data_IF_158542787433
#
_entry.id   IF_158542787433
#
_cell.length_a   1.000
_cell.length_b   1.000
_cell.length_c   1.000
_cell.angle_alpha   90.00
_cell.angle_beta   90.00
_cell.angle_gamma   90.00
#
_symmetry.space_group_name_H-M   'P 1'
#
loop_
_entity.id
_entity.type
_entity.pdbx_description
1 polymer ?
#
# COMPACT_ATOMS: atom_id res chain seq x y z
N UNK A 1 7.03 67.71 22.20
CA UNK A 1 7.42 66.38 23.15
C UNK A 1 6.01 65.71 23.21
N UNK A 2 4.76 65.82 23.16
CA UNK A 2 4.17 64.81 23.89
C UNK A 2 3.64 64.12 22.28
N UNK A 3 3.76 64.89 21.02
CA UNK A 3 3.76 64.33 19.76
C UNK A 3 4.20 62.85 19.39
N UNK A 4 5.70 63.97 19.55
CA UNK A 4 6.48 61.98 19.37
C UNK A 4 6.42 61.24 20.18
N UNK A 5 5.93 61.04 21.27
CA UNK A 5 5.79 60.18 22.20
C UNK A 5 5.03 59.32 21.95
N UNK A 6 3.49 60.12 21.54
CA UNK A 6 2.56 59.39 20.75
C UNK A 6 2.87 58.74 19.54
N UNK A 7 4.19 59.09 18.67
CA UNK A 7 3.93 58.62 17.10
C UNK A 7 4.33 56.95 17.52
N UNK A 8 5.27 57.02 18.58
CA UNK A 8 6.43 56.23 18.76
C UNK A 8 5.65 54.77 19.09
N UNK A 9 4.53 55.19 20.60
CA UNK A 9 3.85 54.13 20.75
C UNK A 9 3.03 53.52 19.82
N UNK A 10 2.25 54.71 19.16
CA UNK A 10 1.37 53.84 17.62
C UNK A 10 2.27 52.61 16.55
N UNK A 11 3.25 53.40 16.38
CA UNK A 11 4.47 52.90 15.68
C UNK A 11 4.59 51.02 16.44
N UNK A 12 5.50 51.21 17.37
CA UNK A 12 5.69 49.84 18.09
C UNK A 12 3.94 48.79 17.93
N UNK A 13 3.42 49.42 18.09
CA UNK A 13 1.84 48.75 18.87
C UNK A 13 1.47 48.41 17.30
N UNK A 14 1.83 48.78 16.44
CA UNK A 14 0.99 47.92 14.51
C UNK A 14 2.33 47.14 14.66
N UNK A 15 3.48 47.35 14.94
CA UNK A 15 4.62 46.20 14.56
C UNK A 15 4.67 45.13 15.07
N UNK A 16 4.22 44.90 16.53
CA UNK A 16 3.42 43.49 17.42
C UNK A 16 2.39 43.13 16.65
N UNK A 17 1.17 43.72 16.03
CA UNK A 17 0.05 43.38 15.91
C UNK A 17 0.34 42.52 14.00
N UNK A 18 1.16 42.88 13.66
CA UNK A 18 1.55 42.47 12.40
C UNK A 18 2.55 41.38 12.85
N UNK A 19 3.46 41.04 13.96
CA UNK A 19 4.60 39.83 14.52
C UNK A 19 3.22 38.52 14.78
N UNK A 20 2.50 39.65 15.22
CA UNK A 20 0.93 38.47 15.96
C UNK A 20 0.46 37.57 14.64
N UNK A 21 0.54 38.24 13.45
CA UNK A 21 -0.40 37.65 12.28
C UNK A 21 0.52 37.02 11.46
N UNK A 22 1.43 37.61 11.14
CA UNK A 22 2.86 36.45 10.94
C UNK A 22 2.94 35.26 11.23
N UNK A 23 2.68 35.29 12.63
CA UNK A 23 3.20 33.78 13.33
C UNK A 23 1.81 33.15 12.83
N UNK A 24 0.49 33.69 13.10
CA UNK A 24 -0.90 32.52 12.86
C UNK A 24 -0.85 32.19 11.44
N UNK A 25 -0.06 33.42 10.81
CA UNK A 25 -0.27 32.86 8.94
C UNK A 25 0.84 31.42 8.83
N UNK A 26 2.15 31.57 9.47
CA UNK A 26 2.36 30.79 9.13
C UNK A 26 2.57 29.10 10.24
N UNK A 27 1.89 29.47 11.14
CA UNK A 27 1.42 28.18 11.60
C UNK A 27 0.63 27.29 11.11
N UNK A 28 -0.40 28.03 10.49
CA UNK A 28 -1.49 27.83 9.69
C UNK A 28 -1.40 26.73 8.48
N UNK A 29 0.19 27.46 7.91
CA UNK A 29 0.83 26.82 6.58
C UNK A 29 1.51 25.04 7.36
N UNK A 30 2.12 25.07 8.18
CA UNK A 30 2.79 24.11 8.73
C UNK A 30 1.50 23.44 8.80
N UNK A 31 0.81 23.25 9.64
CA UNK A 31 -0.37 22.39 9.55
C UNK A 31 -0.92 21.79 8.69
N UNK A 32 -1.69 22.59 7.71
CA UNK A 32 -1.74 22.30 6.54
C UNK A 32 -1.01 21.11 5.97
N UNK A 33 0.30 21.87 5.78
CA UNK A 33 1.38 20.56 4.98
C UNK A 33 1.36 19.40 5.85
N UNK A 34 1.20 18.80 6.76
CA UNK A 34 1.44 18.24 7.58
C UNK A 34 0.10 17.13 8.01
N UNK A 35 -0.98 17.80 7.79
CA UNK A 35 -2.21 17.31 7.38
C UNK A 35 -2.02 16.67 5.51
N UNK A 36 -1.35 16.89 4.63
CA UNK A 36 -1.40 16.42 3.45
C UNK A 36 -0.42 15.09 2.91
N UNK A 37 0.57 15.65 4.01
CA UNK A 37 1.66 14.70 3.90
C UNK A 37 1.10 13.40 4.52
N UNK A 38 0.18 13.21 5.67
CA UNK A 38 -0.36 12.38 6.53
C UNK A 38 -0.99 11.75 5.63
N UNK A 39 -2.40 12.36 4.82
CA UNK A 39 -3.30 12.19 4.03
C UNK A 39 -2.42 11.15 2.60
N UNK A 40 -1.76 12.18 2.36
CA UNK A 40 -1.18 10.91 1.25
C UNK A 40 -0.90 9.81 1.45
N UNK A 41 0.28 9.72 2.67
CA UNK A 41 1.07 8.19 3.47
C UNK A 41 -0.55 7.23 3.13
N UNK A 42 -1.82 7.97 3.52
CA UNK A 42 -2.99 7.03 3.96
C UNK A 42 -3.62 6.86 2.78
N UNK A 43 -3.61 7.51 2.08
CA UNK A 43 -4.12 7.30 0.13
C UNK A 43 -3.32 6.31 -0.20
N UNK A 44 -1.76 6.26 0.02
CA UNK A 44 -1.26 4.98 -0.93
C UNK A 44 -1.49 3.67 -0.04
N UNK A 45 -1.59 3.47 1.48
CA UNK A 45 -2.42 2.40 2.10
C UNK A 45 -3.69 2.40 1.48
N UNK A 46 -4.44 3.25 1.21
CA UNK A 46 -6.29 2.64 1.05
C UNK A 46 -6.10 2.37 -0.53
N UNK A 47 -5.07 3.09 -1.39
CA UNK A 47 -4.96 2.59 -3.15
C UNK A 47 -4.35 1.03 -3.17
N UNK A 48 -3.18 0.64 -2.58
CA UNK A 48 -3.08 -0.60 -2.19
C UNK A 48 -4.16 -1.62 -1.90
N UNK A 49 -4.85 -1.53 -0.44
CA UNK A 49 -5.75 -2.45 0.30
C UNK A 49 -6.88 -2.58 -0.50
N UNK A 50 -7.26 -1.52 -1.52
CA UNK A 50 -8.29 -2.07 -2.58
C UNK A 50 -8.14 -2.59 -3.76
N UNK A 51 -6.89 -3.27 -3.93
CA UNK A 51 -6.78 -4.44 -4.56
C UNK A 51 -6.52 -5.86 -4.25
N UNK A 52 -6.62 -5.59 -2.57
CA UNK A 52 -6.48 -6.96 -1.70
C UNK A 52 -7.88 -7.70 -2.02
N UNK A 53 -7.73 -8.58 -2.01
CA UNK A 53 -8.99 -9.43 -1.32
C UNK A 53 -8.90 -10.46 0.01
N UNK A 54 -9.51 -10.43 0.72
CA UNK A 54 -9.68 -11.50 1.99
C UNK A 54 -9.68 -12.95 1.66
N UNK A 55 -10.45 -13.11 0.76
CA UNK A 55 -11.42 -14.02 0.13
C UNK A 55 -10.32 -15.15 -0.13
N UNK A 56 -10.45 -16.16 0.46
CA UNK A 56 -9.16 -17.45 0.31
C UNK A 56 -10.43 -18.41 -0.59
N UNK A 57 -9.27 -19.09 -1.30
CA UNK A 57 -10.34 -19.83 -2.32
C UNK A 57 -9.26 -19.90 -3.67
N UNK A 58 -9.17 -21.02 -4.50
CA UNK A 58 -8.18 -20.82 -5.75
C UNK A 58 -8.68 -19.80 -6.82
N UNK A 59 -10.00 -19.54 -6.94
CA UNK A 59 -10.39 -17.71 -8.03
C UNK A 59 -9.43 -16.86 -7.03
N UNK A 60 -8.86 -16.93 -6.61
CA UNK A 60 -7.91 -15.66 -5.87
C UNK A 60 -6.37 -15.87 -5.20
N UNK A 61 -6.45 -17.08 -5.53
CA UNK A 61 -4.84 -17.86 -5.29
C UNK A 61 -4.23 -17.94 -4.43
N UNK A 62 -5.28 -18.11 -3.04
CA UNK A 62 -5.61 -18.10 -1.60
C UNK A 62 -5.32 -16.42 -1.18
N UNK A 63 -6.11 -16.34 0.07
CA UNK A 63 -5.94 -15.17 0.34
C UNK A 63 -4.70 -13.94 0.09
N UNK A 64 -5.19 -12.61 0.30
CA UNK A 64 -4.31 -11.48 -0.12
C UNK A 64 -3.27 -11.18 0.91
N UNK A 65 -4.04 -11.43 2.15
CA UNK A 65 -3.58 -10.79 3.77
C UNK A 65 -3.31 -12.31 4.11
N UNK A 66 -1.69 -11.93 4.69
CA UNK A 66 -0.82 -12.82 5.62
C UNK A 66 -1.32 -12.62 7.31
N UNK A 67 -1.37 -11.09 7.35
CA UNK A 67 -1.61 -10.43 8.80
C UNK A 67 -2.52 -9.68 9.07
N UNK A 68 -3.28 -9.46 9.94
CA UNK A 68 -4.16 -7.99 10.08
C UNK A 68 -3.98 -7.97 11.95
N UNK A 69 -3.20 -7.00 12.29
CA UNK A 69 -3.08 -6.31 13.65
C UNK A 69 -3.87 -4.91 14.04
N UNK A 70 -3.91 -4.88 15.52
CA UNK A 70 -3.76 -3.41 15.49
C UNK A 70 -3.59 -2.40 15.38
N UNK A 71 -2.30 -2.34 14.49
CA UNK A 71 -1.03 -1.57 14.16
C UNK A 71 -0.40 -1.92 13.07
N UNK A 72 -0.49 -3.32 12.39
CA UNK A 72 0.18 -3.61 11.14
C UNK A 72 -0.87 -4.05 10.61
N UNK A 73 -0.66 -4.37 9.10
CA UNK A 73 -1.38 -5.24 8.06
C UNK A 73 -0.06 -5.92 7.09
N UNK A 74 -0.47 -7.05 7.01
CA UNK A 74 0.56 -7.67 5.80
C UNK A 74 -0.21 -8.45 4.65
N UNK A 75 0.08 -8.18 3.26
CA UNK A 75 -0.65 -8.68 2.08
C UNK A 75 -0.10 -8.16 0.99
N UNK A 76 -0.19 -9.30 0.06
CA UNK A 76 -0.28 -8.79 -1.42
C UNK A 76 0.08 -8.17 -2.12
N UNK A 77 1.11 -7.01 -2.59
CA UNK A 77 0.94 -5.85 -2.96
C UNK A 77 1.02 -6.24 -4.56
N UNK A 78 -0.12 -5.74 -5.65
CA UNK A 78 0.14 -6.19 -7.12
C UNK A 78 1.19 -4.93 -7.42
N UNK A 79 2.49 -5.72 -8.47
CA UNK A 79 3.07 -4.70 -9.22
C UNK A 79 3.65 -4.45 -10.15
N UNK A 80 3.35 -5.74 -11.24
CA UNK A 80 3.21 -5.89 -12.67
C UNK A 80 2.59 -6.66 -13.13
N UNK A 81 1.46 -6.61 -14.45
CA UNK A 81 0.88 -6.96 -15.05
C UNK A 81 1.16 -7.33 -16.27
N UNK A 82 0.52 -8.75 -16.93
CA UNK A 82 0.67 -9.12 -18.51
C UNK A 82 0.00 -9.98 -18.97
N UNK A 83 0.13 -10.57 -19.54
CA UNK A 83 -0.23 -11.66 -20.58
C UNK A 83 0.57 -13.21 -21.33
N UNK A 84 0.22 -13.85 -20.76
CA UNK A 84 0.83 -15.38 -21.39
C UNK A 84 0.79 -15.25 -22.84
N UNK A 85 1.79 -15.47 -23.76
CA UNK A 85 2.14 -15.21 -25.49
C UNK A 85 2.33 -16.95 -25.54
N UNK A 86 2.77 -17.98 -24.93
CA UNK A 86 3.15 -19.30 -25.28
C UNK A 86 3.75 -19.62 -24.19
N UNK A 87 2.95 -20.90 -24.21
CA UNK A 87 3.74 -21.89 -23.06
C UNK A 87 3.95 -23.26 -23.31
N UNK A 88 4.84 -23.58 -22.49
CA UNK A 88 5.88 -24.87 -22.75
C UNK A 88 6.12 -25.68 -21.35
N UNK A 89 5.22 -26.51 -21.06
CA UNK A 89 4.70 -27.19 -20.07
C UNK A 89 6.07 -28.08 -19.50
N UNK A 90 6.76 -28.57 -21.08
CA UNK A 90 7.73 -30.09 -20.61
C UNK A 90 9.02 -29.55 -20.40
N UNK A 91 9.47 -27.72 -19.95
CA UNK A 91 10.27 -27.32 -20.22
C UNK A 91 10.05 -25.89 -19.12
N UNK A 92 8.80 -25.96 -18.28
CA UNK A 92 8.51 -25.32 -16.94
C UNK A 92 8.54 -23.48 -17.81
N UNK A 93 8.09 -22.98 -19.07
CA UNK A 93 8.70 -21.75 -19.28
C UNK A 93 7.40 -21.33 -20.04
N UNK A 94 7.24 -19.77 -19.69
CA UNK A 94 5.84 -19.32 -20.59
C UNK A 94 6.44 -18.00 -21.29
N UNK A 95 6.22 -17.50 -22.17
CA UNK A 95 6.15 -16.20 -22.91
C UNK A 95 5.20 -15.24 -22.52
N UNK A 96 5.81 -14.18 -22.16
CA UNK A 96 5.04 -13.45 -21.49
C UNK A 96 5.21 -12.15 -22.44
N UNK A 97 3.79 -11.42 -22.18
CA UNK A 97 4.06 -9.77 -22.72
C UNK A 97 3.66 -8.87 -21.22
N UNK A 98 4.69 -8.46 -21.06
CA UNK A 98 4.65 -6.97 -19.51
C UNK A 98 3.69 -5.99 -19.97
N UNK A 99 2.80 -5.38 -19.03
CA UNK A 99 2.25 -4.08 -19.52
C UNK A 99 2.57 -3.45 -18.82
N UNK A 100 3.32 -2.33 -18.70
CA UNK A 100 4.52 -1.58 -18.16
C UNK A 100 5.97 -1.79 -17.76
N UNK A 101 6.23 -2.23 -16.51
CA UNK A 101 7.55 -3.04 -15.88
C UNK A 101 7.83 -4.42 -16.34
N UNK A 102 8.82 -4.54 -16.68
CA UNK A 102 9.05 -5.89 -17.38
C UNK A 102 9.29 -7.03 -15.89
N UNK A 103 8.45 -7.77 -15.98
CA UNK A 103 8.91 -9.15 -15.15
C UNK A 103 11.02 -9.20 -15.00
N UNK A 104 11.01 -9.62 -13.69
CA UNK A 104 12.30 -9.67 -13.59
C UNK A 104 12.62 -11.01 -12.30
N UNK A 105 14.23 -11.99 -12.68
CA UNK A 105 13.87 -13.02 -11.78
C UNK A 105 13.51 -12.63 -10.45
N UNK A 106 13.50 -13.54 -9.92
CA UNK A 106 12.42 -13.68 -8.06
C UNK A 106 11.19 -13.01 -8.05
N UNK A 107 10.58 -12.08 -9.22
CA UNK A 107 9.55 -11.81 -8.89
C UNK A 107 8.63 -13.18 -8.85
N UNK A 108 7.73 -12.63 -7.32
CA UNK A 108 6.40 -14.00 -7.33
C UNK A 108 4.90 -13.53 -8.23
N UNK A 109 4.82 -14.10 -9.04
CA UNK A 109 3.24 -14.15 -9.74
C UNK A 109 2.06 -14.85 -9.12
N UNK A 110 0.73 -14.46 -9.75
CA UNK A 110 -0.20 -15.03 -9.78
C UNK A 110 -0.48 -15.51 -11.12
N UNK A 111 -0.15 -16.71 -11.65
CA UNK A 111 -0.76 -16.95 -12.98
C UNK A 111 -2.31 -17.74 -12.86
N UNK A 112 -2.96 -17.07 -13.99
CA UNK A 112 -3.97 -17.68 -14.38
C UNK A 112 -4.17 -19.05 -14.82
N UNK A 113 -4.85 -19.73 -14.70
CA UNK A 113 -5.66 -21.35 -14.88
C UNK A 113 -6.98 -21.57 -14.60
N UNK A 114 -7.17 -21.68 -15.85
CA UNK A 114 -8.48 -22.58 -16.86
C UNK A 114 -8.12 -23.66 -16.81
N UNK A 115 -9.10 -24.72 -16.10
CA UNK A 115 -9.45 -26.03 -16.35
C UNK A 115 -10.30 -26.44 -17.55
N UNK A 116 -11.60 -25.53 -17.36
CA UNK A 116 -12.58 -26.63 -18.49
C UNK A 116 -13.12 -25.04 -18.70
N UNK A 117 -12.92 -24.47 -19.97
CA UNK A 117 -13.37 -23.50 -20.60
C UNK A 117 -14.81 -22.94 -20.34
N UNK A 118 -15.41 -24.16 -20.28
CA UNK A 118 -16.83 -24.45 -19.97
C UNK A 118 -17.47 -24.36 -18.35
N UNK A 119 -16.54 -24.27 -17.98
CA UNK A 119 -16.84 -24.35 -16.00
C UNK A 119 -15.93 -23.32 -15.21
N UNK A 120 -16.03 -22.16 -15.06
CA UNK A 120 -15.80 -21.07 -14.40
C UNK A 120 -15.41 -21.77 -13.18
N UNK A 121 -15.66 -22.67 -12.29
CA UNK A 121 -15.67 -22.88 -11.14
C UNK A 121 -14.20 -23.40 -10.89
N UNK A 122 -13.29 -24.31 -12.34
CA UNK A 122 -12.53 -24.87 -12.30
C UNK A 122 -10.81 -23.43 -12.08
N UNK A 123 -11.35 -22.46 -12.98
CA UNK A 123 -10.89 -21.00 -12.38
C UNK A 123 -9.68 -20.98 -11.79
N UNK A 124 -8.87 -20.35 -11.42
CA UNK A 124 -7.68 -20.22 -10.31
C UNK A 124 -6.77 -19.64 -10.68
N UNK A 125 -6.06 -18.74 -9.59
CA UNK A 125 -4.76 -18.19 -10.10
C UNK A 125 -3.65 -19.49 -9.12
N UNK A 126 -2.75 -19.53 -9.80
CA UNK A 126 -1.75 -19.86 -9.33
C UNK A 126 -0.36 -19.51 -8.85
N UNK A 127 0.42 -19.33 -7.57
CA UNK A 127 1.45 -18.66 -7.39
C UNK A 127 2.68 -19.49 -7.86
N UNK A 128 3.51 -18.33 -8.60
CA UNK A 128 4.66 -19.28 -9.20
C UNK A 128 6.06 -18.02 -9.09
N UNK A 129 7.52 -18.75 -8.76
CA UNK A 129 8.16 -17.67 -8.44
C UNK A 129 8.65 -17.70 -10.19
N UNK A 130 9.38 -16.64 -10.67
CA UNK A 130 10.73 -16.49 -11.74
C UNK A 130 11.20 -16.93 -11.25
N UNK A 131 12.22 -18.07 -11.92
CA UNK A 131 13.46 -18.62 -11.76
C UNK A 131 14.44 -18.11 -12.82
N UNK A 132 14.00 -17.54 -14.09
CA UNK A 132 14.61 -16.79 -14.58
C UNK A 132 14.43 -16.22 -15.71
N UNK A 133 14.49 -15.09 -16.74
CA UNK A 133 14.06 -13.92 -17.54
C UNK A 133 15.11 -14.02 -18.42
N UNK A 134 14.60 -14.61 -19.66
CA UNK A 134 15.56 -14.50 -21.15
C UNK A 134 14.55 -13.82 -21.95
N UNK A 135 15.25 -13.28 -23.06
CA UNK A 135 14.70 -12.09 -23.76
C UNK A 135 14.15 -13.45 -25.10
N UNK A 136 12.77 -13.01 -26.14
CA UNK A 136 12.92 -13.34 -26.98
C UNK A 136 12.95 -13.39 -28.25
N UNK A 137 13.12 -13.37 -29.87
CA UNK A 137 13.18 -12.85 -30.87
C UNK A 137 11.58 -12.25 -31.42
N UNK A 138 10.26 -12.32 -30.57
CA UNK A 138 9.10 -11.87 -30.61
C UNK A 138 8.85 -10.81 -30.02
N UNK A 139 8.48 -9.59 -30.37
CA UNK A 139 8.54 -8.36 -30.55
C UNK A 139 7.42 -8.14 -29.53
N UNK A 140 6.32 -8.97 -30.02
CA UNK A 140 4.70 -9.26 -29.33
C UNK A 140 4.89 -9.60 -28.05
N UNK A 141 6.05 -10.70 -27.58
CA UNK A 141 6.05 -11.61 -26.45
C UNK A 141 7.48 -11.64 -26.10
N UNK A 142 7.91 -10.27 -25.26
CA UNK A 142 9.42 -9.79 -25.35
C UNK A 142 10.26 -10.81 -24.39
N UNK A 143 9.44 -11.39 -23.09
CA UNK A 143 10.23 -12.35 -22.33
C UNK A 143 9.40 -13.59 -22.49
N UNK A 144 10.57 -14.66 -22.36
CA UNK A 144 10.44 -15.93 -21.48
C UNK A 144 10.82 -15.73 -20.18
N UNK A 145 9.63 -16.40 -19.35
CA UNK A 145 10.17 -16.47 -17.79
C UNK A 145 9.86 -17.62 -17.82
N UNK A 146 11.15 -18.39 -17.45
CA UNK A 146 11.49 -19.90 -16.31
C UNK A 146 10.84 -19.56 -15.34
N UNK A 147 9.64 -20.59 -14.82
CA UNK A 147 9.01 -20.64 -14.17
C UNK A 147 9.62 -21.72 -12.82
N UNK A 148 9.52 -21.37 -11.67
CA UNK A 148 9.44 -22.40 -10.76
C UNK A 148 8.23 -23.93 -10.66
N UNK A 149 8.88 -24.63 -9.96
CA UNK A 149 7.73 -25.90 -10.34
C UNK A 149 6.51 -25.25 -9.91
N UNK A 150 5.67 -25.91 -11.13
CA UNK A 150 3.98 -25.61 -11.03
C UNK A 150 3.68 -26.57 -12.06
N UNK A 151 2.37 -26.81 -12.16
CA UNK A 151 1.04 -27.42 -13.93
C UNK A 151 0.92 -26.44 -14.60
N UNK A 152 1.48 -26.44 -15.65
CA UNK A 152 1.22 -25.40 -16.60
C UNK A 152 0.50 -25.76 -17.44
N UNK A 153 -0.55 -26.82 -17.27
CA UNK A 153 -2.10 -27.51 -17.64
C UNK A 153 -3.26 -26.63 -17.28
N UNK A 154 -3.94 -25.75 -18.41
CA UNK A 154 -4.49 -24.74 -18.21
C UNK A 154 -4.29 -23.46 -18.25
N UNK A 155 -2.69 -23.53 -18.88
CA UNK A 155 -2.42 -22.46 -18.48
C UNK A 155 -2.44 -21.81 -20.46
N UNK A 156 -2.92 -21.03 -20.98
CA UNK A 156 -3.21 -20.83 -22.40
C UNK A 156 -2.65 -19.46 -22.84
N UNK A 157 -2.51 -18.82 -23.79
CA UNK A 157 -2.19 -18.04 -24.67
C UNK A 157 -3.48 -16.29 -24.29
N UNK A 158 -2.52 -15.87 -23.56
CA UNK A 158 -3.80 -14.37 -23.25
C UNK A 158 -4.12 -14.69 -21.80
N UNK A 159 -3.57 -15.40 -21.18
CA UNK A 159 -3.88 -16.05 -19.86
C UNK A 159 -3.53 -14.34 -19.10
N UNK A 160 -3.89 -14.05 -18.03
CA UNK A 160 -3.31 -12.92 -17.25
C UNK A 160 -2.02 -13.57 -16.17
N UNK A 161 -1.56 -12.53 -16.29
CA UNK A 161 -0.54 -13.05 -15.05
C UNK A 161 -0.22 -11.45 -14.27
N UNK A 162 0.31 -11.81 -13.02
CA UNK A 162 0.19 -10.57 -12.17
C UNK A 162 1.67 -10.74 -11.43
N UNK A 163 2.49 -9.99 -11.09
CA UNK A 163 3.67 -9.99 -9.99
C UNK A 163 2.79 -9.24 -9.02
N UNK A 164 3.48 -9.85 -7.85
CA UNK A 164 2.90 -9.07 -6.37
C UNK A 164 4.39 -9.23 -5.47
N UNK A 165 4.38 -8.48 -4.18
CA UNK A 165 4.95 -8.40 -3.40
C UNK A 165 4.51 -8.40 -2.06
N UNK A 166 4.83 -9.61 -1.47
CA UNK A 166 4.36 -9.58 0.50
C UNK A 166 5.03 -8.04 0.87
N UNK A 167 3.84 -6.84 1.58
CA UNK A 167 4.50 -6.03 2.31
C UNK A 167 3.62 -5.75 3.55
N UNK A 168 4.08 -5.63 4.62
CA UNK A 168 3.52 -4.75 5.59
C UNK A 168 3.83 -3.73 5.66
N UNK A 169 2.56 -2.51 5.98
CA UNK A 169 2.59 -1.88 6.53
C UNK A 169 2.07 -1.59 8.20
N UNK A 170 2.67 -0.77 8.88
CA UNK A 170 2.26 -0.38 10.17
C UNK A 170 3.17 0.96 11.16
N UNK A 171 2.98 0.48 12.42
CA UNK A 171 3.84 1.52 13.30
C UNK A 171 5.05 1.18 13.49
N UNK A 172 6.12 1.92 13.34
CA UNK A 172 7.48 1.64 13.66
C UNK A 172 8.07 3.33 14.54
N UNK A 173 8.92 2.65 14.87
CA UNK A 173 10.19 3.49 15.86
C UNK A 173 11.05 3.90 14.95
N UNK A 174 11.39 4.89 14.84
CA UNK A 174 12.32 5.27 13.62
C UNK A 174 13.70 6.20 14.76
N UNK A 175 13.62 5.89 15.57
CA UNK A 175 14.37 6.58 17.19
C UNK A 175 14.46 8.20 16.90
N UNK A 176 15.10 8.74 16.06
CA UNK A 176 15.28 10.28 16.56
C UNK A 176 14.44 10.98 15.88
N UNK A 177 13.51 10.31 15.14
CA UNK A 177 12.24 10.70 13.73
C UNK A 177 11.22 9.96 14.70
N UNK A 178 10.82 9.71 15.73
CA UNK A 178 10.04 9.10 16.62
C UNK A 178 9.11 8.04 15.68
N UNK A 179 7.73 7.78 16.42
CA UNK A 179 6.97 6.63 16.02
C UNK A 179 6.42 7.43 14.22
N UNK A 180 6.16 6.66 13.40
CA UNK A 180 6.19 6.91 12.16
C UNK A 180 5.39 5.33 11.28
N UNK A 181 4.23 5.92 10.51
CA UNK A 181 4.02 4.66 9.36
C UNK A 181 5.05 4.60 8.64
N UNK A 182 5.41 3.11 9.21
CA UNK A 182 6.72 2.36 7.88
C UNK A 182 5.71 1.70 6.94
N UNK A 183 6.73 1.57 5.20
CA UNK A 183 6.54 -0.05 4.60
C UNK A 183 7.60 -1.30 5.19
N UNK A 184 7.43 -2.02 4.71
CA UNK A 184 8.35 -3.22 4.93
C UNK A 184 8.48 -4.29 4.13
N UNK A 185 9.00 -4.75 2.73
CA UNK A 185 9.56 -5.74 2.16
C UNK A 185 9.67 -6.85 3.14
N UNK A 186 10.01 -8.40 2.45
CA UNK A 186 10.71 -9.49 3.20
C UNK A 186 12.62 -9.09 3.13
N UNK A 187 13.07 -9.17 3.67
CA UNK A 187 14.40 -8.79 3.44
C UNK A 187 15.12 -7.55 3.17
N UNK A 188 13.84 -6.44 3.47
CA UNK A 188 14.74 -4.76 3.26
C UNK A 188 14.25 -4.47 4.07
N UNK A 189 14.80 -3.22 5.29
CA UNK A 189 15.03 -2.39 6.06
C UNK A 189 13.52 -1.72 5.97
N UNK A 190 12.78 -1.09 7.45
CA UNK A 190 11.57 -0.42 6.47
C UNK A 190 11.47 1.09 6.12
N UNK A 191 11.06 1.01 5.63
CA UNK A 191 10.94 2.69 5.00
C UNK A 191 10.21 3.71 5.56
N UNK A 192 9.90 4.49 6.09
CA UNK A 192 9.46 5.44 6.85
C UNK A 192 8.64 6.15 5.48
N UNK A 193 7.50 6.12 5.55
CA UNK A 193 6.11 7.11 4.83
C UNK A 193 5.36 8.27 5.46
N UNK A 194 5.32 8.42 6.63
CA UNK A 194 4.96 9.64 7.62
C UNK A 194 5.37 9.66 8.97
N UNK A 195 6.17 10.53 9.37
CA UNK A 195 6.69 9.96 10.64
C UNK A 195 5.89 11.21 11.69
N UNK A 196 6.19 11.45 13.10
CA UNK A 196 5.89 12.29 14.12
C UNK A 196 4.11 11.50 14.25
N UNK A 197 4.35 10.00 14.00
CA UNK A 197 2.70 9.95 14.95
C UNK A 197 3.15 9.68 16.25
N UNK A 198 1.56 9.46 16.83
CA UNK A 198 1.76 9.29 18.44
C UNK A 198 1.99 7.76 17.85
N UNK A 199 2.13 7.14 19.59
CA UNK A 199 3.42 5.88 19.99
C UNK A 199 2.78 4.70 20.14
N UNK A 200 2.95 3.46 20.18
CA UNK A 200 1.68 2.59 20.13
C UNK A 200 0.55 2.80 20.86
N UNK A 201 0.00 1.93 20.61
CA UNK A 201 -2.05 1.91 21.22
C UNK A 201 -2.84 3.37 20.20
N UNK A 202 -1.74 4.14 20.06
CA UNK A 202 -2.46 5.52 19.35
C UNK A 202 -2.44 6.14 18.28
N UNK A 203 -1.17 5.79 17.36
CA UNK A 203 -0.53 6.63 16.50
C UNK A 203 -1.08 5.91 15.38
N UNK A 204 -1.19 4.49 15.08
CA UNK A 204 -2.03 3.76 13.98
C UNK A 204 -2.74 3.07 14.60
N UNK A 205 -4.36 3.15 14.37
CA UNK A 205 -4.82 1.80 14.36
C UNK A 205 -5.65 1.57 13.20
N UNK A 206 -5.75 0.13 13.42
CA UNK A 206 -6.51 -0.51 12.23
C UNK A 206 -7.36 -1.58 13.11
N UNK A 207 -8.71 -1.17 12.61
CA UNK A 207 -9.77 -2.05 12.90
C UNK A 207 -10.34 -2.51 11.21
N UNK A 208 -11.02 -3.58 11.55
CA UNK A 208 -11.29 -4.83 10.85
C UNK A 208 -12.54 -5.65 10.80
N UNK A 209 -13.30 -5.38 9.54
CA UNK A 209 -14.55 -5.58 10.11
C UNK A 209 -15.44 -6.72 9.00
N UNK A 210 -16.43 -7.43 8.76
CA UNK A 210 -16.72 -8.42 8.32
C UNK A 210 -17.85 -7.65 7.06
N UNK A 211 -18.57 -8.04 6.34
CA UNK A 211 -19.45 -8.18 5.24
C UNK A 211 -20.84 -7.55 5.91
N UNK A 212 -20.81 -7.79 6.92
CA UNK A 212 -22.05 -7.34 7.43
C UNK A 212 -21.78 -6.42 8.44
N UNK A 213 -20.53 -5.73 8.72
CA UNK A 213 -19.94 -4.19 9.43
C UNK A 213 -19.58 -5.06 10.67
N UNK A 214 -19.41 -5.95 11.31
CA UNK A 214 -19.34 -6.38 12.54
C UNK A 214 -17.66 -6.41 12.73
N UNK A 215 -17.35 -6.55 13.70
CA UNK A 215 -15.59 -6.38 14.20
C UNK A 215 -15.14 -7.79 14.16
N UNK A 216 -14.41 -8.12 13.40
CA UNK A 216 -13.91 -9.04 13.10
C UNK A 216 -12.47 -9.80 12.96
N UNK A 217 -11.66 -10.71 13.56
CA UNK A 217 -10.44 -10.88 13.76
C UNK A 217 -10.02 -12.25 12.47
N UNK A 218 -10.85 -12.58 12.41
CA UNK A 218 -10.42 -13.58 11.08
C UNK A 218 -9.88 -13.13 9.54
N UNK A 219 -9.20 -13.04 9.09
CA UNK A 219 -8.19 -13.08 8.08
C UNK A 219 -8.94 -12.88 6.46
N UNK A 220 -9.79 -14.17 7.01
CA UNK A 220 -10.79 -14.23 5.19
C UNK A 220 -12.40 -13.86 5.34
N UNK A 221 -12.49 -13.55 6.32
CA UNK A 221 -13.59 -12.53 6.47
C UNK A 221 -13.40 -10.88 6.67
N UNK A 222 -12.26 -10.01 6.15
CA UNK A 222 -11.81 -9.06 6.08
C UNK A 222 -12.78 -8.18 4.89
N UNK A 223 -14.00 -7.53 5.18
CA UNK A 223 -14.27 -6.91 3.69
C UNK A 223 -13.99 -5.50 3.86
N UNK A 224 -13.70 -5.00 5.42
CA UNK A 224 -13.52 -3.50 5.21
C UNK A 224 -12.76 -3.35 6.20
N UNK A 225 -11.71 -2.32 6.16
CA UNK A 225 -10.57 -1.55 7.12
C UNK A 225 -10.81 -0.70 7.38
N UNK A 226 -11.07 -0.21 8.82
CA UNK A 226 -10.99 1.50 9.37
C UNK A 226 -9.48 1.71 9.80
N UNK A 227 -8.79 2.89 9.19
CA UNK A 227 -7.44 2.81 9.47
C UNK A 227 -7.34 4.73 10.12
N UNK A 228 -7.15 4.75 11.39
CA UNK A 228 -7.01 6.12 12.53
C UNK A 228 -5.57 6.19 12.43
N UNK A 229 -4.71 7.12 12.11
CA UNK A 229 -3.56 7.32 12.08
C UNK A 229 -3.62 8.87 12.95
N UNK A 230 -3.10 8.93 14.00
CA UNK A 230 -2.90 10.06 14.55
C UNK A 230 -1.62 10.68 14.94
N UNK A 231 -1.10 12.17 14.70
CA UNK A 231 -0.31 12.62 14.81
C UNK A 231 0.29 13.65 15.65
N UNK A 232 1.39 14.01 16.26
CA UNK A 232 1.50 14.77 17.52
C UNK A 232 2.44 15.71 16.90
N UNK A 233 1.92 16.90 16.97
CA UNK A 233 2.48 18.06 16.79
C UNK A 233 4.10 18.97 16.99
N UNK A 234 4.89 18.39 16.58
CA UNK A 234 6.02 18.75 17.13
C UNK A 234 6.52 20.40 17.83
N UNK A 235 6.04 21.12 18.70
CA UNK A 235 5.61 22.09 19.27
C UNK A 235 4.36 21.29 20.43
N UNK A 236 3.76 20.30 20.35
CA UNK A 236 3.20 20.03 21.63
C UNK A 236 2.21 20.60 21.93
N UNK A 237 1.96 21.56 20.69
CA UNK A 237 0.16 22.12 20.24
C UNK A 237 -0.18 21.85 19.42
N UNK A 238 -1.01 20.81 19.15
CA UNK A 238 -2.01 19.75 18.53
C UNK A 238 -1.69 18.73 18.49
N UNK A 239 -2.74 18.03 17.77
CA UNK A 239 -3.17 16.87 17.90
C UNK A 239 -4.17 16.51 15.93
N UNK A 240 -3.45 16.17 15.09
CA UNK A 240 -3.79 15.46 14.05
C UNK A 240 -4.46 14.33 13.50
N UNK A 241 -5.76 14.01 13.51
CA UNK A 241 -6.29 12.60 13.48
C UNK A 241 -6.57 12.76 11.82
N UNK A 242 -6.79 11.83 10.97
CA UNK A 242 -7.09 11.18 10.07
C UNK A 242 -7.34 9.87 10.03
N UNK A 243 -9.04 9.73 9.47
CA UNK A 243 -9.84 8.33 9.98
C UNK A 243 -10.12 8.44 8.31
N UNK A 244 -9.86 6.97 7.73
CA UNK A 244 -10.19 6.38 6.52
C UNK A 244 -10.89 4.99 6.54
N UNK A 245 -11.79 4.95 5.89
CA UNK A 245 -12.52 3.48 5.97
C UNK A 245 -12.11 3.10 3.93
N UNK A 246 -11.52 1.84 3.84
CA UNK A 246 -11.36 0.78 2.97
C UNK A 246 -12.23 -0.43 2.48
N UNK A 247 -12.85 -0.31 1.77
CA UNK A 247 -13.51 -1.76 1.08
C UNK A 247 -12.79 -2.81 0.45
N UNK A 248 -12.39 -4.00 0.76
CA UNK A 248 -11.37 -4.85 -0.10
C UNK A 248 -11.97 -5.57 -0.68
N UNK A 249 -11.76 -5.43 -2.00
CA UNK A 249 -12.00 -6.80 -3.13
C UNK A 249 -12.51 -7.49 -3.00
N UNK A 250 -14.16 -7.48 -3.38
CA UNK A 250 -14.91 -9.13 -3.72
C UNK A 250 -15.36 -9.68 -2.13
N UNK A 251 -15.55 -8.91 -1.16
CA UNK A 251 -16.17 -9.31 -0.10
C UNK A 251 -17.47 -8.30 0.18
#
# INVERSE_FOLDING_TARGET
MLVLSVLGVIMLGAGLRALIAEREAYGGRVGIEERSALRGALRILEGELRQVTSADGPSTGGTDIRTAGAESIAFRAQRKVGFVCEVQPADQWVAARPLGEPFIEDDALLLFVDGDSLDYRDDRWETVAVAAVSGTRDPSCPQRLQLGPMELDGVYPGAPVRSYEWVRYGLYDFGALGWGLGRRRPGEPVRLLVGNLAGPGEGLVLEYFDAAGKPTGEITEIARARITARRISGTGEGTVQVTTTVYLRNN
#
